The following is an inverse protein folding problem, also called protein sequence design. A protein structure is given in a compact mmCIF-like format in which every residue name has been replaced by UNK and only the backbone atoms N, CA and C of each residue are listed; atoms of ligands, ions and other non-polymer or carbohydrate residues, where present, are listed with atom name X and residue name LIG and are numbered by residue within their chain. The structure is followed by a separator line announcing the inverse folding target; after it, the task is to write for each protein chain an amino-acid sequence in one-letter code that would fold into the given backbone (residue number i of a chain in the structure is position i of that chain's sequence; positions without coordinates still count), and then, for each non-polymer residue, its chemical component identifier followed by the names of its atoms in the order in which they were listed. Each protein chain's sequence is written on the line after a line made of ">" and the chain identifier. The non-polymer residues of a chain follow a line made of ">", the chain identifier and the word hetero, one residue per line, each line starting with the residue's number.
data_IF_991453748655
#
_entry.id   IF_991453748655
#
_cell.length_a   1.000
_cell.length_b   1.000
_cell.length_c   1.000
_cell.angle_alpha   90.00
_cell.angle_beta   90.00
_cell.angle_gamma   90.00
#
_symmetry.space_group_name_H-M   'P 1'
#
loop_
_entity.id
_entity.type
_entity.pdbx_description
1 polymer ?
#
# COMPACT_ATOMS: atom_id res chain seq x y z
N UNK A 1 -0.68 -4.00 -26.10
CA UNK A 1 -0.03 -4.26 -24.88
C UNK A 1 0.30 -2.90 -24.34
N UNK A 2 -0.47 -3.15 -22.88
CA UNK A 2 -0.40 -2.02 -21.84
C UNK A 2 0.68 -1.98 -21.22
N UNK A 3 1.68 -1.49 -21.34
CA UNK A 3 3.21 -1.10 -20.78
C UNK A 3 2.62 -0.46 -19.55
N UNK A 4 3.08 -1.90 -19.01
CA UNK A 4 2.79 -1.95 -17.48
C UNK A 4 4.16 -0.64 -16.67
N UNK A 5 3.54 0.47 -16.74
CA UNK A 5 4.71 1.63 -15.92
C UNK A 5 4.33 1.68 -14.35
N UNK A 6 4.76 0.38 -13.88
CA UNK A 6 5.50 0.86 -12.38
C UNK A 6 6.88 1.53 -13.19
N UNK A 7 7.19 2.72 -12.60
CA UNK A 7 8.27 3.05 -12.78
C UNK A 7 9.27 2.71 -11.96
N UNK A 8 10.34 2.11 -13.09
CA UNK A 8 11.27 1.46 -12.45
C UNK A 8 12.15 2.70 -11.62
N UNK A 9 11.59 3.44 -11.04
CA UNK A 9 12.91 4.36 -10.04
C UNK A 9 13.51 3.06 -9.50
N UNK A 10 14.77 3.03 -10.04
CA UNK A 10 16.43 2.14 -9.40
C UNK A 10 16.44 3.40 -8.29
N UNK A 11 15.73 3.84 -7.51
CA UNK A 11 16.65 4.37 -6.10
C UNK A 11 17.56 3.54 -5.70
N UNK A 12 18.66 3.78 -5.60
CA UNK A 12 19.57 3.40 -5.05
C UNK A 12 19.55 3.73 -3.96
N UNK A 13 19.04 3.35 -2.88
CA UNK A 13 18.43 2.57 -1.71
C UNK A 13 19.73 2.23 -1.27
N UNK A 14 20.76 3.28 -1.04
CA UNK A 14 21.76 2.43 -0.06
C UNK A 14 21.21 2.11 1.34
N UNK A 15 21.58 1.14 2.02
CA UNK A 15 21.40 0.07 2.44
C UNK A 15 21.69 0.83 3.61
N UNK A 16 21.30 1.91 4.49
CA UNK A 16 22.11 1.90 5.60
C UNK A 16 21.90 0.65 6.73
N UNK A 17 22.44 0.40 7.18
CA UNK A 17 23.03 -0.82 7.90
C UNK A 17 22.25 -0.17 9.28
N UNK A 18 21.47 -1.09 9.97
CA UNK A 18 20.44 -0.45 10.90
C UNK A 18 21.18 -0.82 12.29
N UNK A 19 22.59 -0.04 12.49
CA UNK A 19 23.53 0.20 13.41
C UNK A 19 22.57 1.16 14.60
N UNK A 20 22.58 0.92 15.31
CA UNK A 20 21.95 1.56 16.75
C UNK A 20 21.99 3.11 16.54
N UNK A 21 20.88 3.46 15.86
CA UNK A 21 20.77 4.99 15.80
C UNK A 21 20.59 5.74 17.17
N UNK A 22 21.75 6.18 18.05
CA UNK A 22 21.65 7.13 19.49
C UNK A 22 20.83 7.73 19.14
N UNK A 23 19.82 7.59 20.39
CA UNK A 23 18.50 8.65 20.84
C UNK A 23 17.64 9.19 19.23
N UNK A 24 15.98 8.94 19.35
CA UNK A 24 15.53 9.93 18.74
C UNK A 24 16.00 11.32 18.70
N UNK A 25 15.73 11.71 17.88
CA UNK A 25 15.83 13.25 17.60
C UNK A 25 14.65 13.62 18.61
N UNK A 26 14.76 14.54 19.78
CA UNK A 26 14.00 14.76 21.07
C UNK A 26 12.28 15.52 20.17
N UNK A 27 12.21 15.65 18.94
CA UNK A 27 11.55 16.27 18.10
C UNK A 27 10.17 15.17 17.80
N UNK A 28 10.78 14.13 17.55
CA UNK A 28 10.24 12.71 16.72
C UNK A 28 8.87 12.07 17.62
N UNK A 29 7.86 12.52 17.10
CA UNK A 29 6.31 11.98 17.86
C UNK A 29 5.69 11.60 17.10
N UNK A 30 5.18 10.34 17.27
CA UNK A 30 4.06 9.71 16.60
C UNK A 30 2.74 11.16 16.04
N UNK A 31 2.43 11.77 16.32
CA UNK A 31 1.66 13.38 16.14
C UNK A 31 2.37 13.85 14.66
N UNK A 32 3.37 14.20 15.61
CA UNK A 32 4.63 14.71 13.73
C UNK A 32 4.69 14.00 12.70
N UNK A 33 5.18 12.29 13.14
CA UNK A 33 5.01 11.56 12.01
C UNK A 33 4.11 11.57 10.93
N UNK A 34 2.68 11.40 11.72
CA UNK A 34 1.48 11.30 11.54
C UNK A 34 0.93 12.44 10.73
N UNK A 35 1.38 13.82 11.17
CA UNK A 35 0.86 14.98 10.52
C UNK A 35 1.59 15.49 9.62
N UNK A 36 3.08 15.01 8.85
CA UNK A 36 3.79 15.04 7.73
C UNK A 36 3.92 13.58 7.17
N UNK A 37 3.50 13.20 7.13
CA UNK A 37 2.90 11.45 6.51
C UNK A 37 1.46 12.15 5.66
N UNK A 38 0.78 12.75 6.01
CA UNK A 38 -0.38 13.06 5.63
C UNK A 38 -0.39 14.69 4.79
N UNK A 39 0.77 15.25 5.01
CA UNK A 39 0.88 16.76 4.70
C UNK A 39 0.37 17.62 5.04
N UNK A 40 0.43 17.83 6.74
CA UNK A 40 -0.18 18.45 7.96
C UNK A 40 -1.49 18.54 8.09
N UNK A 41 -2.30 17.27 7.47
CA UNK A 41 -3.32 16.81 8.14
C UNK A 41 -3.64 16.12 9.50
N UNK A 42 -4.12 16.37 10.19
CA UNK A 42 -4.32 15.57 11.80
C UNK A 42 -4.95 14.07 11.36
N UNK A 43 -4.15 13.20 11.99
CA UNK A 43 -4.92 11.90 11.84
C UNK A 43 -6.20 11.60 12.92
N UNK A 44 -7.00 11.00 12.39
CA UNK A 44 -8.59 11.05 12.95
C UNK A 44 -8.85 9.68 12.59
N UNK A 45 -9.19 8.94 13.78
CA UNK A 45 -9.30 7.17 13.26
C UNK A 45 -10.17 7.35 12.33
N UNK A 46 -11.49 8.04 13.26
CA UNK A 46 -13.00 7.83 12.40
C UNK A 46 -12.86 8.61 11.22
N UNK A 47 -11.88 9.42 10.79
CA UNK A 47 -11.71 9.61 9.10
C UNK A 47 -10.87 9.01 8.26
N UNK A 48 -10.27 7.64 8.63
CA UNK A 48 -8.83 7.61 7.53
C UNK A 48 -9.45 7.02 6.86
N UNK A 49 -10.59 6.85 6.29
CA UNK A 49 -11.40 6.77 5.25
C UNK A 49 -10.87 7.87 4.10
N UNK A 50 -11.26 9.15 4.40
CA UNK A 50 -10.89 10.65 3.79
C UNK A 50 -9.17 11.06 3.87
N UNK A 51 -8.49 10.52 4.54
CA UNK A 51 -7.37 10.51 5.12
C UNK A 51 -6.07 10.21 3.61
N UNK A 52 -5.06 10.71 3.11
CA UNK A 52 -4.77 10.05 1.83
C UNK A 52 -3.16 10.95 2.09
N UNK A 53 -2.16 9.79 2.11
CA UNK A 53 -0.95 9.75 2.50
C UNK A 53 -0.08 10.61 1.23
N UNK A 54 -0.10 11.70 1.60
CA UNK A 54 0.48 12.87 0.87
C UNK A 54 2.14 13.17 0.60
N UNK A 55 2.96 12.59 1.67
CA UNK A 55 4.38 12.24 1.86
C UNK A 55 4.80 11.31 2.22
N UNK A 56 4.64 10.16 0.90
CA UNK A 56 5.38 8.97 1.94
C UNK A 56 6.64 8.73 2.14
N UNK A 57 7.42 9.57 1.56
CA UNK A 57 8.86 10.18 2.15
C UNK A 57 8.78 10.14 3.94
N UNK A 58 8.05 10.51 4.67
CA UNK A 58 8.13 10.09 6.20
C UNK A 58 7.82 8.88 6.46
N UNK A 59 7.58 7.87 6.05
CA UNK A 59 7.07 6.28 6.24
C UNK A 59 9.08 6.33 6.41
N UNK A 60 10.04 7.01 5.76
CA UNK A 60 11.04 6.12 6.69
C UNK A 60 11.28 6.56 8.27
N UNK A 61 11.04 7.51 9.00
CA UNK A 61 10.94 7.61 10.32
C UNK A 61 10.41 6.10 10.94
N UNK A 62 8.88 5.98 10.68
CA UNK A 62 8.91 4.38 11.32
C UNK A 62 10.36 3.72 11.68
N UNK A 63 10.63 3.11 10.42
CA UNK A 63 11.39 2.12 10.98
C UNK A 63 13.09 3.00 11.46
N UNK A 64 13.46 3.79 11.06
CA UNK A 64 14.70 4.39 12.06
C UNK A 64 14.48 5.09 13.27
N UNK A 65 13.19 5.70 13.42
CA UNK A 65 13.56 6.37 14.79
C UNK A 65 11.67 6.21 15.80
N UNK A 66 11.06 5.07 15.62
CA UNK A 66 10.10 4.33 16.21
C UNK A 66 10.01 3.44 16.66
N UNK A 67 10.38 2.40 15.46
CA UNK A 67 10.66 1.33 15.90
C UNK A 67 11.91 1.09 16.42
N UNK A 68 11.75 -0.40 17.65
CA UNK A 68 12.55 -0.55 18.25
C UNK A 68 13.21 0.45 18.92
N UNK A 69 12.99 1.76 18.88
CA UNK A 69 13.52 3.35 19.69
C UNK A 69 12.81 3.98 20.47
N UNK A 70 11.43 3.81 20.44
CA UNK A 70 10.34 3.87 21.33
C UNK A 70 9.77 3.22 22.21
N UNK A 71 8.96 3.78 23.24
CA UNK A 71 8.19 2.49 23.84
C UNK A 71 7.19 1.76 23.10
N UNK A 72 6.55 1.09 24.01
CA UNK A 72 6.35 -0.20 23.15
C UNK A 72 4.80 0.51 22.46
N UNK A 73 4.20 1.10 23.47
CA UNK A 73 2.61 1.81 22.96
C UNK A 73 2.59 2.59 22.48
N UNK A 74 3.65 3.51 22.23
CA UNK A 74 3.70 4.35 21.20
C UNK A 74 4.51 3.94 19.94
N UNK A 75 5.49 2.78 19.52
CA UNK A 75 5.21 2.18 18.46
C UNK A 75 3.83 1.53 18.29
N UNK A 76 3.11 0.69 18.48
CA UNK A 76 1.64 0.31 18.40
C UNK A 76 1.28 1.37 18.10
N UNK A 77 0.85 2.25 18.74
CA UNK A 77 0.36 3.60 18.41
C UNK A 77 0.52 3.96 16.63
N UNK A 78 1.34 4.13 16.43
CA UNK A 78 2.13 4.60 15.22
C UNK A 78 1.46 3.21 14.31
N UNK A 79 2.24 2.07 14.65
CA UNK A 79 1.41 1.15 13.22
C UNK A 79 -0.03 0.83 13.18
N UNK A 80 -0.54 0.89 14.33
CA UNK A 80 -2.21 0.87 14.46
C UNK A 80 -2.75 2.08 13.37
N UNK A 81 -2.25 3.09 13.41
CA UNK A 81 -2.68 4.66 12.86
C UNK A 81 -2.44 3.80 11.32
N UNK A 82 -1.24 3.76 10.63
CA UNK A 82 -1.00 3.29 9.24
C UNK A 82 -1.91 2.05 9.33
N UNK A 83 -1.97 0.88 10.13
CA UNK A 83 -2.73 -0.27 9.60
C UNK A 83 -4.06 0.55 9.15
N UNK A 84 -4.69 1.46 9.99
CA UNK A 84 -6.11 2.05 9.74
C UNK A 84 -6.43 2.83 8.25
N UNK A 85 -4.91 3.22 8.21
CA UNK A 85 -4.79 4.19 6.67
C UNK A 85 -4.77 3.23 5.70
N UNK A 86 -3.91 2.10 5.63
CA UNK A 86 -3.73 0.93 4.16
C UNK A 86 -4.92 0.17 4.11
N UNK A 87 -5.52 0.07 5.46
CA UNK A 87 -6.80 -0.96 5.24
C UNK A 87 -7.98 -0.14 4.76
N UNK A 88 -7.71 1.41 4.77
CA UNK A 88 -9.39 2.22 4.76
C UNK A 88 -9.24 2.70 3.17
N UNK A 89 -7.88 2.34 2.85
CA UNK A 89 -7.22 3.26 1.22
C UNK A 89 -6.41 2.42 0.43
N UNK A 90 -6.48 2.02 -0.99
CA UNK A 90 -6.00 1.33 -1.80
C UNK A 90 -4.47 2.49 -2.49
N UNK A 91 -5.28 3.42 -2.35
CA UNK A 91 -4.40 5.00 -2.54
C UNK A 91 -3.30 4.93 -1.92
N UNK A 92 -3.89 4.97 -0.45
CA UNK A 92 -2.79 4.76 1.00
C UNK A 92 -1.92 3.20 0.88
N UNK A 93 -2.33 2.06 0.02
CA UNK A 93 -1.69 0.95 0.27
C UNK A 93 -0.68 1.18 -1.31
N UNK A 94 -0.95 1.83 -2.50
CA UNK A 94 0.06 2.59 -3.44
C UNK A 94 0.99 3.19 -3.13
N UNK A 95 0.80 4.33 -1.78
CA UNK A 95 1.80 5.36 -1.50
C UNK A 95 2.74 4.81 -0.75
N UNK A 96 2.35 3.83 -0.19
CA UNK A 96 3.47 2.62 0.84
C UNK A 96 4.10 1.71 -0.75
N UNK A 97 3.64 1.53 -0.88
CA UNK A 97 4.39 0.40 -1.95
C UNK A 97 5.21 1.46 -3.03
N UNK A 98 4.82 2.47 -3.74
CA UNK A 98 5.54 3.25 -4.15
C UNK A 98 7.00 3.79 -3.72
N UNK A 99 6.56 4.00 -2.03
CA UNK A 99 7.27 4.14 -1.26
C UNK A 99 8.69 3.31 -1.46
N UNK A 100 8.16 1.77 -1.28
CA UNK A 100 8.98 0.29 -0.70
C UNK A 100 8.80 0.49 0.67
N UNK A 101 7.66 0.88 1.56
CA UNK A 101 7.39 0.18 2.68
C UNK A 101 7.49 -1.12 2.63
N UNK A 102 6.81 -2.49 1.80
CA UNK A 102 6.70 -3.65 1.84
C UNK A 102 8.39 -4.45 1.93
N UNK A 103 9.49 -3.87 1.31
CA UNK A 103 10.98 -3.70 1.19
C UNK A 103 11.46 -3.35 2.84
N UNK A 104 11.10 -2.35 3.08
CA UNK A 104 11.73 -1.93 4.34
C UNK A 104 11.22 -2.56 5.73
N UNK A 105 9.76 -3.20 5.48
CA UNK A 105 9.27 -4.63 6.58
C UNK A 105 10.59 -5.76 6.17
N UNK A 106 10.40 -6.43 5.05
CA UNK A 106 10.87 -7.44 4.57
C UNK A 106 12.81 -7.27 5.09
N UNK A 107 13.16 -6.19 4.92
CA UNK A 107 14.47 -5.93 5.49
C UNK A 107 14.65 -6.17 6.79
N UNK A 108 13.62 -5.28 7.63
CA UNK A 108 13.43 -5.34 9.04
C UNK A 108 13.45 -6.92 9.61
N UNK A 109 12.44 -7.66 8.46
CA UNK A 109 12.06 -9.17 9.03
C UNK A 109 14.04 -9.97 9.63
N UNK A 110 14.05 -9.47 8.18
CA UNK A 110 15.31 -10.38 7.86
C UNK A 110 16.84 -9.98 9.12
N UNK A 111 16.74 -8.72 9.64
CA UNK A 111 17.66 -8.00 10.25
C UNK A 111 17.43 -8.18 11.87
N UNK A 112 16.18 -8.17 12.29
CA UNK A 112 16.07 -8.06 13.66
C UNK A 112 14.89 -8.64 13.95
N UNK A 113 13.60 -8.80 12.88
CA UNK A 113 12.34 -8.90 13.23
C UNK A 113 11.95 -10.55 13.39
N UNK A 114 12.69 -11.15 12.68
CA UNK A 114 12.81 -13.02 13.21
C UNK A 114 13.74 -13.20 14.52
N UNK A 115 14.50 -12.06 15.07
CA UNK A 115 15.21 -12.56 16.64
C UNK A 115 14.80 -12.14 17.45
N UNK A 116 15.49 -12.45 18.46
CA UNK A 116 15.08 -12.06 20.25
C UNK A 116 15.66 -10.44 19.94
N UNK A 117 14.68 -9.78 19.71
CA UNK A 117 14.45 -8.70 19.91
C UNK A 117 13.50 -7.19 21.41
N UNK A 118 14.99 -7.14 22.25
CA UNK A 118 14.25 -6.36 23.96
C UNK A 118 13.36 -5.05 23.26
N UNK A 119 13.73 -4.69 22.39
CA UNK A 119 13.29 -3.36 21.64
C UNK A 119 12.10 -3.71 21.13
N UNK A 120 11.63 -4.80 20.51
CA UNK A 120 10.53 -5.28 19.79
C UNK A 120 9.63 -6.07 20.10
N UNK A 121 8.89 -5.84 20.94
CA UNK A 121 7.53 -6.89 21.78
C UNK A 121 7.14 -7.62 20.78
N UNK A 122 6.41 -8.62 21.32
CA UNK A 122 5.72 -9.80 20.17
C UNK A 122 4.35 -8.90 19.61
N UNK A 123 4.09 -8.05 20.63
CA UNK A 123 3.07 -6.61 19.91
C UNK A 123 3.41 -6.14 18.81
N UNK A 124 4.27 -5.71 19.12
CA UNK A 124 5.06 -4.79 17.61
C UNK A 124 4.88 -5.65 16.71
N UNK A 125 5.70 -6.57 16.67
CA UNK A 125 5.77 -7.71 15.69
C UNK A 125 4.55 -7.60 15.00
N UNK A 126 3.39 -8.56 15.54
CA UNK A 126 2.38 -8.41 14.77
C UNK A 126 1.36 -7.77 14.26
N UNK A 127 1.89 -6.48 14.64
CA UNK A 127 1.33 -5.09 14.10
C UNK A 127 2.33 -5.30 12.43
N UNK A 128 3.28 -5.45 12.59
CA UNK A 128 4.45 -5.37 11.57
C UNK A 128 3.88 -6.28 10.39
N UNK A 129 3.49 -7.53 11.04
CA UNK A 129 3.18 -8.43 10.36
C UNK A 129 1.57 -8.00 9.52
N UNK A 130 1.01 -7.41 10.51
CA UNK A 130 -0.44 -6.91 9.86
C UNK A 130 -0.67 -5.93 8.89
N UNK A 131 0.23 -4.97 9.20
CA UNK A 131 1.10 -4.35 8.12
C UNK A 131 1.01 -4.66 6.43
N UNK A 132 2.26 -6.16 6.82
CA UNK A 132 2.56 -6.49 5.84
C UNK A 132 1.71 -6.91 5.34
N UNK A 133 0.29 -7.91 5.77
CA UNK A 133 -0.53 -8.50 4.82
C UNK A 133 -1.35 -7.42 4.13
N UNK A 134 -1.90 -6.81 4.65
CA UNK A 134 -2.38 -5.67 3.89
C UNK A 134 -1.98 -4.78 2.99
N UNK A 135 -0.31 -5.21 3.05
CA UNK A 135 0.22 -4.20 1.85
C UNK A 135 0.08 -5.59 0.52
N UNK A 136 0.47 -6.77 1.19
CA UNK A 136 0.82 -7.41 0.32
C UNK A 136 -0.63 -8.07 -0.13
N UNK A 137 -2.01 -7.98 0.39
CA UNK A 137 -3.40 -8.61 -0.96
C UNK A 137 -3.23 -7.51 -1.43
N UNK A 138 -2.61 -6.60 -1.97
CA UNK A 138 -3.04 -5.92 -3.32
C UNK A 138 -2.69 -5.81 -4.62
N UNK A 139 -1.68 -6.90 -4.24
CA UNK A 139 -0.88 -7.58 -5.61
C UNK A 139 0.24 -8.28 -5.55
N UNK A 140 0.55 -9.84 -5.52
CA UNK A 140 1.71 -9.98 -5.09
C UNK A 140 2.65 -10.94 -6.30
N UNK A 141 3.68 -10.40 -6.94
CA UNK A 141 4.53 -10.78 -7.95
C UNK A 141 5.63 -11.37 -7.41
N UNK A 142 5.62 -12.61 -8.42
CA UNK A 142 7.35 -13.64 -8.63
C UNK A 142 8.26 -12.85 -7.74
N UNK A 143 8.67 -11.64 -7.74
CA UNK A 143 9.11 -11.22 -6.98
C UNK A 143 9.38 -11.31 -5.71
N UNK A 144 7.81 -10.49 -5.30
CA UNK A 144 7.56 -10.03 -4.03
C UNK A 144 7.50 -11.67 -3.31
N UNK A 145 6.75 -12.47 -3.78
CA UNK A 145 7.36 -13.86 -3.45
C UNK A 145 8.90 -14.58 -3.19
N UNK A 146 9.58 -14.19 -4.14
CA UNK A 146 11.19 -14.12 -3.79
C UNK A 146 11.65 -13.61 -2.44
N UNK A 147 11.17 -12.35 -2.43
CA UNK A 147 11.56 -11.50 -1.47
C UNK A 147 11.18 -12.11 -0.06
N UNK A 148 10.19 -11.95 -0.25
CA UNK A 148 9.67 -12.74 1.22
C UNK A 148 10.37 -14.09 1.50
N UNK A 149 10.36 -14.79 0.93
CA UNK A 149 11.57 -16.51 0.93
C UNK A 149 12.79 -15.92 1.44
N UNK A 150 13.41 -14.90 0.66
CA UNK A 150 15.04 -14.28 1.14
C UNK A 150 14.86 -13.96 2.41
N UNK A 151 14.15 -13.67 3.33
CA UNK A 151 13.69 -13.60 4.64
C UNK A 151 14.74 -14.22 5.65
N UNK A 152 14.45 -15.56 5.28
CA UNK A 152 15.24 -17.03 5.68
C UNK A 152 16.59 -17.01 5.31
N UNK A 153 17.09 -16.55 4.78
CA UNK A 153 18.31 -16.39 4.04
C UNK A 153 19.73 -15.32 4.34
N UNK A 154 18.90 -14.57 5.30
CA UNK A 154 19.94 -13.75 6.24
C UNK A 154 20.93 -14.50 6.84
N UNK A 155 21.90 -13.58 6.48
CA UNK A 155 22.96 -14.09 6.96
C UNK A 155 23.54 -14.20 8.40
N UNK A 156 22.48 -13.35 9.47
CA UNK A 156 22.74 -13.56 10.64
C UNK A 156 22.25 -14.61 11.24
N UNK A 157 21.09 -15.55 10.50
CA UNK A 157 21.03 -17.20 10.49
C UNK A 157 21.55 -17.93 11.03
N UNK A 158 23.04 -17.29 10.42
CA UNK A 158 24.50 -18.13 10.16
C UNK A 158 25.44 -18.59 11.76
N UNK A 159 24.46 -16.93 12.88
CA UNK A 159 25.51 -16.82 13.83
C UNK A 159 24.49 -16.96 14.93
N UNK A 160 23.20 -16.64 14.81
CA UNK A 160 21.86 -16.64 16.17
C UNK A 160 20.98 -17.43 15.39
N UNK A 161 20.65 -17.87 16.47
CA UNK A 161 19.10 -19.15 16.24
C UNK A 161 17.92 -17.74 16.62
N UNK A 162 17.17 -18.03 15.22
CA UNK A 162 16.10 -17.18 15.35
C UNK A 162 14.97 -17.27 16.37
N UNK A 163 13.92 -16.38 16.66
CA UNK A 163 12.83 -16.47 17.55
C UNK A 163 12.13 -17.39 16.92
N UNK A 164 11.72 -18.71 17.42
CA UNK A 164 10.53 -19.69 16.86
C UNK A 164 9.50 -18.88 17.07
N UNK A 165 9.06 -18.37 17.79
CA UNK A 165 7.78 -17.44 18.00
C UNK A 165 7.64 -16.44 17.22
N UNK A 166 8.54 -15.61 17.05
CA UNK A 166 8.83 -14.84 15.67
C UNK A 166 9.20 -15.37 13.85
N UNK A 167 9.38 -16.13 13.95
CA UNK A 167 9.38 -17.20 12.35
C UNK A 167 7.98 -17.95 12.01
N UNK A 168 7.12 -18.53 13.32
CA UNK A 168 5.68 -19.02 13.25
C UNK A 168 4.73 -17.95 13.36
N UNK A 169 5.03 -16.79 13.53
CA UNK A 169 4.28 -15.53 13.42
C UNK A 169 4.34 -15.19 11.69
N UNK A 170 5.53 -14.57 11.29
CA UNK A 170 5.84 -14.37 10.10
C UNK A 170 5.25 -15.68 8.70
N UNK A 171 5.53 -17.30 9.22
CA UNK A 171 5.38 -18.10 8.48
C UNK A 171 3.85 -18.00 7.78
N UNK A 172 2.86 -17.59 9.15
CA UNK A 172 1.77 -17.87 9.38
C UNK A 172 0.99 -16.53 8.25
N UNK A 173 1.97 -15.57 8.28
CA UNK A 173 1.48 -14.37 7.37
C UNK A 173 1.98 -14.96 6.26
N UNK A 174 3.01 -15.73 6.08
CA UNK A 174 3.20 -15.84 4.75
C UNK A 174 1.60 -17.01 4.18
N UNK A 175 1.43 -17.85 4.98
CA UNK A 175 -0.02 -18.55 4.44
C UNK A 175 -1.30 -17.70 4.40
N UNK A 176 -1.44 -16.92 4.97
CA UNK A 176 -2.46 -16.09 4.80
C UNK A 176 -2.28 -15.35 3.70
N UNK A 177 -1.10 -14.73 3.67
CA UNK A 177 -0.91 -14.20 2.00
C UNK A 177 -1.58 -15.05 0.90
N UNK A 178 -1.06 -16.17 1.25
CA UNK A 178 -0.61 -17.33 -0.48
C UNK A 178 -2.39 -17.96 -0.34
N UNK A 179 -3.21 -17.60 1.00
CA UNK A 179 -4.74 -18.23 0.45
C UNK A 179 -5.36 -17.15 0.08
N UNK A 180 -5.23 -16.04 1.26
CA UNK A 180 -6.41 -14.89 0.36
C UNK A 180 -5.53 -13.61 -0.69
N UNK A 181 -5.58 -14.59 -1.72
CA UNK A 181 -5.22 -13.63 -2.92
C UNK A 181 -6.44 -13.04 -3.71
N UNK A 182 -7.38 -12.29 -2.98
CA UNK A 182 -8.57 -11.46 -2.94
C UNK A 182 -8.59 -9.84 -3.33
N UNK A 183 -7.76 -9.40 -4.17
CA UNK A 183 -7.22 -8.22 -4.83
C UNK A 183 -7.70 -7.91 -6.24
N UNK A 184 -8.14 -6.45 -6.53
CA UNK A 184 -7.85 -6.46 -8.19
C UNK A 184 -6.73 -6.58 -8.53
N UNK A 185 -6.74 -7.31 -9.50
CA UNK A 185 -5.68 -7.62 -10.38
C UNK A 185 -5.18 -6.60 -10.98
N UNK A 186 -5.46 -5.32 -10.95
CA UNK A 186 -5.04 -4.01 -11.26
C UNK A 186 -5.14 -3.24 -10.37
N UNK A 187 -4.91 -2.38 -9.74
CA UNK A 187 -5.39 -0.94 -9.31
C UNK A 187 -5.01 0.43 -10.39
N UNK A 188 -6.26 1.37 -10.44
CA UNK A 188 -6.07 2.43 -11.16
C UNK A 188 -6.47 3.62 -9.92
N UNK A 189 -6.11 4.82 -9.55
CA UNK A 189 -5.73 6.24 -8.74
C UNK A 189 -6.03 7.02 -10.19
N UNK A 190 -7.72 7.64 -9.88
CA UNK A 190 -8.58 8.19 -10.92
C UNK A 190 -8.82 9.34 -10.15
N UNK A 191 -8.03 9.99 -8.94
CA UNK A 191 -8.04 11.14 -8.33
C UNK A 191 -7.80 12.51 -9.18
N UNK A 192 -7.19 12.37 -10.08
CA UNK A 192 -6.68 13.52 -10.85
C UNK A 192 -8.00 14.13 -11.80
N UNK A 193 -8.25 15.65 -11.83
CA UNK A 193 -8.73 15.77 -13.13
C UNK A 193 -8.43 15.42 -14.50
N UNK A 194 -9.76 14.91 -15.36
CA UNK A 194 -9.51 13.89 -16.44
C UNK A 194 -8.84 12.50 -16.52
N UNK A 195 -8.92 11.98 -15.22
CA UNK A 195 -8.31 10.11 -15.06
C UNK A 195 -9.38 9.70 -15.59
N UNK A 196 -8.85 8.76 -16.15
CA UNK A 196 -9.66 7.91 -16.93
C UNK A 196 -9.05 6.79 -17.55
N UNK A 197 -9.63 5.24 -17.83
CA UNK A 197 -9.12 4.77 -18.87
C UNK A 197 -9.36 4.73 -20.37
N UNK A 198 -8.12 5.00 -21.04
CA UNK A 198 -8.37 5.37 -22.36
C UNK A 198 -7.81 4.38 -23.47
N UNK A 199 -8.59 3.72 -23.90
CA UNK A 199 -8.38 2.90 -24.79
C UNK A 199 -7.37 3.32 -25.89
N UNK A 200 -6.46 2.61 -26.62
CA UNK A 200 -5.53 3.36 -28.05
C UNK A 200 -6.98 3.23 -29.21
N UNK A 201 -6.79 3.92 -29.55
CA UNK A 201 -7.62 4.64 -31.04
C UNK A 201 -7.34 2.95 -32.10
N UNK A 202 -8.67 2.51 -32.18
CA UNK A 202 -8.49 1.21 -32.78
C UNK A 202 -8.61 1.52 -34.32
N UNK A 203 -7.64 0.98 -35.21
CA UNK A 203 -7.98 1.32 -36.52
C UNK A 203 -9.21 0.78 -37.18
N UNK A 204 -9.52 -0.33 -36.86
CA UNK A 204 -10.54 -0.70 -37.48
C UNK A 204 -11.76 -1.40 -36.21
N UNK A 205 -12.68 -0.57 -35.96
CA UNK A 205 -14.09 -1.33 -35.20
C UNK A 205 -14.49 -2.77 -35.33
N UNK A 206 -14.49 -3.57 -34.55
CA UNK A 206 -15.06 -5.22 -34.71
C UNK A 206 -16.52 -4.80 -34.94
N UNK A 207 -16.29 -5.60 -36.28
CA UNK A 207 -18.37 -5.15 -37.00
C UNK A 207 -19.28 -5.99 -36.51
N UNK A 208 -19.08 -6.84 -35.23
CA UNK A 208 -19.63 -7.57 -34.68
C UNK A 208 -20.33 -7.24 -33.44
N UNK A 209 -19.26 -5.97 -32.92
CA UNK A 209 -19.26 -5.39 -31.52
C UNK A 209 -18.49 -5.90 -31.10
N UNK A 210 -18.67 -4.96 -29.84
CA UNK A 210 -17.79 -5.42 -28.90
C UNK A 210 -18.31 -5.72 -27.32
N UNK A 211 -17.97 -5.87 -26.31
CA UNK A 211 -18.07 -6.29 -24.94
C UNK A 211 -17.02 -5.74 -24.10
N UNK A 212 -17.56 -4.39 -23.37
CA UNK A 212 -16.06 -4.36 -22.64
C UNK A 212 -16.80 -4.62 -20.77
N UNK A 213 -16.35 -6.07 -20.47
CA UNK A 213 -16.41 -5.98 -18.90
C UNK A 213 -15.22 -5.55 -17.69
N UNK A 214 -15.76 -4.92 -16.69
CA UNK A 214 -14.88 -4.58 -15.69
C UNK A 214 -15.52 -4.38 -14.22
N UNK A 215 -14.81 -4.68 -13.10
CA UNK A 215 -15.26 -4.57 -12.00
C UNK A 215 -14.78 -3.61 -11.33
N UNK A 216 -15.84 -2.23 -10.64
CA UNK A 216 -15.30 -0.85 -10.53
C UNK A 216 -15.48 -1.07 -9.06
N UNK A 217 -14.12 -1.33 -7.78
CA UNK A 217 -14.33 -1.10 -6.46
C UNK A 217 -14.33 0.32 -6.17
N UNK A 218 -15.38 1.23 -6.02
CA UNK A 218 -14.70 2.57 -5.54
C UNK A 218 -14.41 3.01 -3.75
N UNK A 219 -13.74 3.68 -3.64
CA UNK A 219 -13.08 3.94 -2.33
C UNK A 219 -13.86 5.28 -1.57
N UNK A 220 -14.55 5.99 -2.22
CA UNK A 220 -15.32 7.26 -2.16
C UNK A 220 -16.16 7.46 -3.55
N UNK A 221 -17.17 7.39 -3.34
CA UNK A 221 -17.94 7.87 -4.37
C UNK A 221 -18.23 8.93 -4.74
N UNK A 222 -18.37 9.44 -5.90
CA UNK A 222 -17.74 10.93 -6.23
C UNK A 222 -19.11 11.88 -6.36
N UNK A 223 -19.04 13.06 -5.42
CA UNK A 223 -20.58 13.79 -5.19
C UNK A 223 -20.88 14.65 -6.71
N UNK A 224 -19.99 14.51 -7.36
CA UNK A 224 -20.66 15.20 -8.82
C UNK A 224 -20.71 13.67 -9.67
N UNK A 225 -21.20 13.64 -10.79
CA UNK A 225 -20.70 12.29 -11.94
C UNK A 225 -19.47 12.51 -12.68
N UNK A 226 -18.83 11.60 -11.99
CA UNK A 226 -17.48 11.18 -12.21
C UNK A 226 -17.51 10.52 -13.82
N UNK A 227 -16.81 10.15 -14.82
CA UNK A 227 -16.93 9.56 -16.10
C UNK A 227 -15.42 8.39 -15.53
N UNK A 228 -16.07 7.43 -15.62
CA UNK A 228 -15.96 5.50 -15.94
C UNK A 228 -14.92 5.37 -16.84
N UNK A 229 -15.37 5.61 -18.01
CA UNK A 229 -15.07 5.29 -19.13
C UNK A 229 -15.85 5.81 -20.04
N UNK A 230 -14.51 6.01 -21.27
CA UNK A 230 -15.04 6.80 -22.44
C UNK A 230 -14.51 5.66 -23.87
N UNK A 231 -15.64 5.65 -24.74
CA UNK A 231 -15.06 4.84 -25.88
C UNK A 231 -15.37 6.03 -27.42
N UNK A 232 -14.22 6.76 -27.57
CA UNK A 232 -14.67 7.81 -28.62
C UNK A 232 -14.34 7.09 -29.74
N UNK A 233 -15.00 7.21 -31.15
CA UNK A 233 -14.50 6.72 -32.35
C UNK A 233 -13.59 7.84 -33.04
N UNK A 234 -13.22 7.86 -34.10
CA UNK A 234 -12.57 9.06 -34.88
C UNK A 234 -13.13 10.34 -35.16
N UNK A 235 -14.53 10.42 -34.81
CA UNK A 235 -15.06 11.12 -35.19
C UNK A 235 -15.68 12.35 -33.35
N UNK A 236 -14.60 11.51 -32.12
CA UNK A 236 -15.05 12.32 -31.34
C UNK A 236 -17.16 11.96 -30.97
N UNK A 237 -17.56 11.32 -31.76
CA UNK A 237 -18.73 10.80 -31.36
C UNK A 237 -18.46 9.15 -30.29
N UNK A 238 -19.02 9.47 -29.16
CA UNK A 238 -18.40 7.83 -28.18
C UNK A 238 -19.72 7.65 -27.54
N UNK A 239 -19.18 6.62 -27.16
CA UNK A 239 -20.47 6.53 -25.11
C UNK A 239 -19.44 7.10 -24.48
N UNK A 240 -20.27 7.43 -22.98
CA UNK A 240 -19.97 7.75 -21.85
C UNK A 240 -20.14 7.09 -20.83
N UNK A 241 -19.51 6.39 -19.97
CA UNK A 241 -20.35 5.68 -18.51
C UNK A 241 -20.00 6.82 -17.26
N UNK A 242 -20.78 7.14 -16.70
CA UNK A 242 -20.45 7.95 -15.34
C UNK A 242 -21.10 7.50 -14.11
N UNK A 243 -20.47 7.58 -13.22
CA UNK A 243 -21.04 7.53 -11.60
C UNK A 243 -20.85 8.44 -10.87
N UNK A 244 -22.36 8.93 -10.06
CA UNK A 244 -22.71 9.37 -9.28
C UNK A 244 -23.31 9.23 -8.26
N UNK A 245 -23.22 9.74 -6.75
CA UNK A 245 -23.78 9.56 -5.38
C UNK A 245 -25.27 10.15 -5.89
N UNK A 246 -26.34 9.34 -5.69
CA UNK A 246 -27.96 9.58 -5.62
C UNK A 246 -28.33 9.41 -4.48
N UNK A 247 -29.74 10.02 -4.63
CA UNK A 247 -30.49 9.41 -2.82
C UNK A 247 -30.70 8.18 -2.52
N UNK A 248 -30.73 7.24 -3.60
CA UNK A 248 -31.23 5.76 -3.20
C UNK A 248 -29.29 5.18 -3.63
N UNK A 249 -28.11 5.39 -3.96
CA UNK A 249 -27.20 4.90 -3.73
C UNK A 249 -26.33 5.53 -5.03
N UNK A 250 -25.20 4.56 -5.61
CA UNK A 250 -24.42 4.99 -6.85
C UNK A 250 -25.29 4.71 -7.92
N UNK A 251 -25.86 5.73 -8.85
CA UNK A 251 -26.06 5.89 -10.06
C UNK A 251 -25.25 5.58 -11.16
N UNK A 252 -25.58 4.97 -12.21
CA UNK A 252 -24.85 4.94 -13.45
C UNK A 252 -25.52 5.60 -14.53
N UNK A 253 -24.86 6.68 -14.91
CA UNK A 253 -25.67 7.29 -16.15
C UNK A 253 -24.54 6.83 -17.34
N UNK A 254 -24.77 6.89 -18.35
CA UNK A 254 -25.16 6.15 -20.04
C UNK A 254 -25.63 7.38 -20.67
N UNK A 255 -24.26 8.25 -21.16
CA UNK A 255 -24.51 9.12 -22.40
C UNK A 255 -23.91 8.53 -23.73
N UNK A 256 -25.19 8.87 -25.18
CA UNK A 256 -24.57 8.38 -26.11
C UNK A 256 -24.61 9.46 -27.35
#
# INVERSE_FOLDING_TARGET
>A
MLQRRRSTFTVGMEVAGWAAISTPPTDVTVTSFLSDLLGGQEYGEAEAVKLSIQNPGALRVLFRHIIGAMDEATQVQALDALINLVRSSCGNVEACLSFGLQNEILVFLRERGLFADPSVSNQVLKKILRLFLYLANHSVSSEDIRSMLAVFRSPRMLHEDPDDQAVSYYVSTLEMIARDSFGPSSFFDMSGDYSGLILPVMESFPSTGYTFCAWLKFELLPETAAPLFMFCGKTDVGIMCSTKLDKHGAAIYKRS
#
